data_IF_820507552041
#
_entry.id   IF_820507552041
#
_cell.length_a   1.000
_cell.length_b   1.000
_cell.length_c   1.000
_cell.angle_alpha   90.00
_cell.angle_beta   90.00
_cell.angle_gamma   90.00
#
_symmetry.space_group_name_H-M   'P 1'
#
loop_
_entity.id
_entity.type
_entity.pdbx_description
1 polymer ?
#
# COMPACT_ATOMS: atom_id res chain seq x y z
N UNK A 1 3.70 -17.58 -10.04
CA UNK A 1 2.65 -16.59 -9.32
C UNK A 1 3.26 -14.94 -9.58
N UNK A 2 2.22 -14.13 -9.81
CA UNK A 2 2.92 -12.80 -9.75
C UNK A 2 2.56 -12.44 -8.58
N UNK A 3 3.04 -11.13 -8.09
CA UNK A 3 3.63 -10.47 -7.15
C UNK A 3 3.23 -9.39 -7.19
N UNK A 4 1.91 -8.93 -6.98
CA UNK A 4 1.83 -6.88 -7.54
C UNK A 4 2.05 -6.35 -5.74
N UNK A 5 2.91 -5.44 -5.41
CA UNK A 5 3.28 -4.57 -4.66
C UNK A 5 2.52 -3.34 -5.15
N UNK A 6 1.58 -2.55 -3.97
CA UNK A 6 0.64 -1.52 -4.04
C UNK A 6 0.89 -0.64 -3.51
N UNK A 7 1.57 0.51 -3.87
CA UNK A 7 2.07 1.92 -3.18
C UNK A 7 1.06 2.84 -3.24
N UNK A 8 1.43 4.26 -3.16
CA UNK A 8 0.63 5.20 -3.41
C UNK A 8 0.52 6.16 -1.95
N UNK A 9 -0.39 7.39 -2.54
CA UNK A 9 -0.98 8.08 -1.21
C UNK A 9 -1.96 8.36 -0.59
N UNK A 10 -2.47 8.61 0.33
CA UNK A 10 -3.98 8.52 1.23
C UNK A 10 -5.03 8.80 0.10
N UNK A 11 -5.88 8.27 0.04
CA UNK A 11 -7.14 8.52 -1.11
C UNK A 11 -6.73 8.36 -2.06
N UNK A 12 -5.96 7.93 -2.65
CA UNK A 12 -5.41 7.85 -4.08
C UNK A 12 -6.10 6.52 -5.11
N UNK A 13 -6.89 5.85 -3.91
CA UNK A 13 -7.97 4.98 -4.64
C UNK A 13 -6.98 3.31 -4.93
N UNK A 14 -5.98 3.33 -4.09
CA UNK A 14 -5.22 1.75 -3.76
C UNK A 14 -6.32 0.30 -3.80
N UNK A 15 -7.22 0.76 -3.05
CA UNK A 15 -8.31 -0.46 -2.62
C UNK A 15 -9.10 -0.49 -4.08
N UNK A 16 -9.50 0.42 -5.22
CA UNK A 16 -10.11 0.30 -6.30
C UNK A 16 -9.28 -0.86 -6.77
N UNK A 17 -8.02 -0.84 -6.56
CA UNK A 17 -7.25 -1.46 -7.70
C UNK A 17 -7.52 -2.54 -7.22
N UNK A 18 -6.96 -3.14 -5.82
CA UNK A 18 -7.11 -4.37 -5.41
C UNK A 18 -8.36 -4.82 -5.55
N UNK A 19 -9.65 -4.17 -5.14
CA UNK A 19 -10.66 -5.23 -5.68
C UNK A 19 -10.88 -5.07 -6.84
N UNK A 20 -10.86 -4.60 -7.83
CA UNK A 20 -10.64 -4.69 -9.49
C UNK A 20 -10.06 -6.28 -9.59
N UNK A 21 -8.55 -6.13 -9.05
CA UNK A 21 -7.66 -7.35 -9.55
C UNK A 21 -7.82 -8.54 -8.96
N UNK A 22 -8.89 -8.44 -7.65
CA UNK A 22 -9.40 -10.05 -6.48
C UNK A 22 -10.66 -10.38 -7.69
N UNK A 23 -11.47 -9.50 -8.33
CA UNK A 23 -12.88 -9.94 -8.91
C UNK A 23 -12.57 -10.20 -10.20
N UNK A 24 -11.65 -9.58 -10.80
CA UNK A 24 -11.63 -9.68 -12.39
C UNK A 24 -10.32 -11.15 -12.62
N UNK A 25 -9.35 -10.49 -11.85
CA UNK A 25 -8.16 -11.96 -12.07
C UNK A 25 -7.88 -12.97 -11.00
N UNK A 26 -8.61 -13.13 -9.93
CA UNK A 26 -8.32 -13.87 -8.55
C UNK A 26 -7.54 -13.44 -7.74
N UNK A 27 -6.63 -12.56 -8.25
CA UNK A 27 -5.59 -12.13 -7.27
C UNK A 27 -5.94 -12.50 -5.80
N UNK A 28 -5.24 -13.24 -4.92
CA UNK A 28 -5.51 -12.98 -3.09
C UNK A 28 -4.70 -11.67 -3.12
N UNK A 29 -5.65 -11.15 -1.83
CA UNK A 29 -5.20 -9.63 -0.95
C UNK A 29 -4.61 -10.05 0.29
N UNK A 30 -2.96 -9.89 0.72
CA UNK A 30 -2.45 -9.31 1.29
C UNK A 30 -2.26 -8.23 2.19
N UNK A 31 -3.02 -7.97 3.50
CA UNK A 31 -2.54 -6.24 3.43
C UNK A 31 -2.12 -6.18 4.59
N UNK A 32 -0.59 -5.02 4.64
CA UNK A 32 -0.26 -4.72 5.19
C UNK A 32 -1.10 -4.20 6.74
N UNK A 33 -1.84 -3.06 6.50
CA UNK A 33 -3.01 -2.74 7.62
C UNK A 33 -3.48 -3.98 8.44
N UNK A 34 -4.20 -5.43 7.58
CA UNK A 34 -4.44 -6.35 8.16
C UNK A 34 -3.48 -7.12 9.37
N UNK A 35 -2.29 -7.70 8.62
CA UNK A 35 -1.02 -7.95 9.59
C UNK A 35 -0.62 -6.94 10.61
N UNK A 36 -0.84 -5.77 10.60
CA UNK A 36 -1.16 -4.63 11.70
C UNK A 36 -1.57 -4.68 12.68
N UNK A 37 -3.11 -5.33 12.12
CA UNK A 37 -3.79 -5.03 13.68
C UNK A 37 -4.14 -6.32 14.42
N UNK A 38 -3.73 -7.51 13.66
CA UNK A 38 -3.56 -8.90 14.37
C UNK A 38 -2.55 -8.63 15.46
N UNK A 39 -1.70 -7.75 15.44
CA UNK A 39 -0.34 -7.50 15.95
C UNK A 39 -0.40 -6.63 17.25
N UNK A 40 -1.02 -5.51 16.91
CA UNK A 40 -1.96 -4.69 17.89
C UNK A 40 -2.58 -5.14 18.84
N UNK A 41 -3.68 -5.72 18.34
CA UNK A 41 -4.69 -6.72 19.10
C UNK A 41 -4.11 -8.03 19.91
N UNK A 42 -2.85 -8.22 19.63
CA UNK A 42 -1.99 -9.04 20.02
C UNK A 42 -0.72 -8.65 21.30
N UNK A 43 -1.05 -7.37 21.10
CA UNK A 43 -0.13 -6.30 22.13
C UNK A 43 -1.04 -5.71 23.49
N UNK A 44 -2.17 -5.96 23.08
CA UNK A 44 -3.99 -5.39 23.71
C UNK A 44 -3.71 -3.61 24.05
N UNK A 45 -3.24 -3.52 22.63
CA UNK A 45 -3.15 -2.13 21.64
C UNK A 45 -4.53 -1.62 21.30
N UNK A 46 -5.09 -0.19 21.54
CA UNK A 46 -5.99 0.55 20.68
C UNK A 46 -5.83 0.23 19.15
N UNK A 47 -6.07 -0.18 18.08
CA UNK A 47 -6.57 0.11 16.78
C UNK A 47 -6.89 1.58 15.77
N UNK A 48 -5.79 1.92 16.42
CA UNK A 48 -6.03 3.65 15.86
C UNK A 48 -4.81 3.53 14.88
N UNK A 49 -4.61 4.72 14.38
CA UNK A 49 -3.49 5.16 13.97
C UNK A 49 -2.40 5.59 14.10
N UNK A 50 -2.43 6.10 15.76
CA UNK A 50 -0.71 5.56 16.52
C UNK A 50 -0.48 4.12 16.73
N UNK A 51 -0.72 4.01 16.85
CA UNK A 51 -0.70 2.41 16.81
C UNK A 51 -0.59 1.57 15.89
N UNK A 52 -0.99 1.79 14.93
CA UNK A 52 -0.79 1.68 13.85
C UNK A 52 0.91 1.67 12.99
N UNK A 53 0.87 2.89 13.51
CA UNK A 53 2.22 3.75 13.19
C UNK A 53 3.20 3.06 14.07
N UNK A 54 2.83 3.27 15.27
CA UNK A 54 4.28 2.70 16.44
C UNK A 54 4.57 1.00 15.99
N UNK A 55 3.51 0.35 15.76
CA UNK A 55 3.83 -1.14 16.20
C UNK A 55 4.39 -1.23 14.51
N UNK A 56 4.02 -0.66 13.23
CA UNK A 56 5.00 -1.11 11.62
C UNK A 56 6.15 -0.65 12.45
N UNK A 57 6.53 0.52 12.56
CA UNK A 57 7.78 0.87 13.43
C UNK A 57 8.78 0.21 13.83
N UNK A 58 8.23 -0.48 14.88
CA UNK A 58 8.77 -1.13 16.07
C UNK A 58 8.76 -2.74 15.50
N UNK A 59 8.33 -2.89 14.59
CA UNK A 59 8.78 -4.61 14.13
C UNK A 59 9.61 -4.14 13.00
N UNK A 60 9.67 -3.00 12.34
CA UNK A 60 11.15 -2.67 11.25
C UNK A 60 12.20 -2.85 12.16
N UNK A 61 11.93 -2.08 12.95
CA UNK A 61 13.24 -1.83 13.89
C UNK A 61 13.51 -3.04 14.54
N UNK A 62 12.73 -3.76 14.86
CA UNK A 62 13.32 -5.22 15.95
C UNK A 62 13.70 -6.36 14.78
N UNK A 63 13.05 -6.36 13.63
CA UNK A 63 13.48 -7.85 13.14
C UNK A 63 14.15 -6.93 11.32
N UNK A 64 13.19 -6.21 10.29
CA UNK A 64 14.22 -5.30 9.51
C UNK A 64 13.12 -4.36 8.46
N UNK A 65 13.83 -3.49 8.23
CA UNK A 65 13.02 -2.58 6.82
C UNK A 65 11.96 -3.26 6.02
N UNK A 66 12.18 -4.50 5.85
CA UNK A 66 10.96 -5.02 5.05
C UNK A 66 10.38 -6.38 5.76
N UNK A 67 10.11 -6.84 7.12
CA UNK A 67 9.77 -7.32 7.86
C UNK A 67 8.37 -7.73 7.22
N UNK A 68 7.63 -6.83 7.56
CA UNK A 68 6.06 -6.40 7.43
C UNK A 68 5.82 -7.25 5.73
N UNK A 69 6.47 -6.90 4.30
CA UNK A 69 6.04 -7.44 3.02
C UNK A 69 6.78 -9.03 3.32
N UNK A 70 7.65 -9.39 3.71
CA UNK A 70 7.87 -10.56 3.70
C UNK A 70 7.53 -11.40 4.43
N UNK A 71 6.79 -10.78 5.57
CA UNK A 71 5.90 -12.12 5.92
C UNK A 71 4.34 -12.18 5.15
N UNK A 72 4.33 -11.32 4.63
CA UNK A 72 3.14 -10.97 4.07
C UNK A 72 2.94 -12.39 2.42
N UNK A 73 4.57 -12.38 1.80
CA UNK A 73 4.96 -12.25 0.88
C UNK A 73 5.00 -14.13 0.95
N UNK A 74 5.65 -14.13 2.28
CA UNK A 74 5.66 -15.91 2.79
C UNK A 74 3.98 -16.65 3.21
N UNK A 75 3.35 -16.03 3.46
CA UNK A 75 1.95 -16.09 3.68
C UNK A 75 1.62 -16.26 1.99
N UNK A 76 1.40 -15.72 0.95
CA UNK A 76 1.28 -15.44 -0.59
C UNK A 76 1.91 -16.86 -0.98
N UNK A 77 3.13 -17.01 -0.61
CA UNK A 77 3.74 -18.15 -1.18
C UNK A 77 3.09 -19.52 -1.29
N UNK A 78 2.95 -19.44 0.29
CA UNK A 78 1.83 -21.02 0.83
C UNK A 78 0.51 -21.55 -0.30
N UNK A 79 0.10 -19.91 -0.64
CA UNK A 79 -0.81 -20.46 -1.90
C UNK A 79 -0.86 -20.48 -2.87
N UNK A 80 0.37 -20.09 -3.32
CA UNK A 80 0.77 -20.33 -4.80
C UNK A 80 -0.17 -19.77 -6.04
N UNK A 81 -0.66 -19.19 -5.68
CA UNK A 81 -1.65 -18.10 -6.76
C UNK A 81 -1.04 -16.50 -6.41
N UNK A 82 -1.60 -16.20 -7.69
CA UNK A 82 -1.22 -14.74 -8.02
C UNK A 82 -1.78 -13.89 -6.77
N UNK A 83 -1.01 -12.68 -6.22
CA UNK A 83 -0.99 -12.02 -4.98
C UNK A 83 -0.90 -10.34 -5.36
N UNK A 84 -1.55 -9.84 -3.79
CA UNK A 84 -1.44 -8.71 -3.75
C UNK A 84 -0.64 -8.41 -2.56
N UNK A 85 -0.27 -7.53 -2.46
CA UNK A 85 0.67 -6.77 -1.06
C UNK A 85 0.81 -5.50 -1.06
N UNK A 86 -0.24 -5.31 -0.49
CA UNK A 86 -0.96 -3.91 -0.04
C UNK A 86 0.30 -2.81 0.55
N UNK A 87 0.07 -1.63 0.60
CA UNK A 87 0.58 -0.42 1.69
C UNK A 87 1.79 -0.93 1.29
N UNK A 88 2.83 -1.27 0.26
CA UNK A 88 4.53 -1.07 0.17
C UNK A 88 4.57 0.41 0.90
N UNK A 89 5.34 1.14 1.71
CA UNK A 89 5.54 2.23 1.98
C UNK A 89 6.88 2.51 2.21
N UNK A 90 8.41 1.43 2.48
CA UNK A 90 9.30 1.88 2.44
C UNK A 90 10.53 1.50 0.91
N UNK A 91 11.39 1.79 1.07
CA UNK A 91 12.34 1.81 0.08
C UNK A 91 12.73 0.03 0.19
N UNK A 92 13.10 -0.41 1.58
CA UNK A 92 13.62 -1.51 1.89
C UNK A 92 12.51 -2.44 1.47
N UNK A 93 11.32 -2.18 1.60
CA UNK A 93 10.32 -3.00 1.01
C UNK A 93 10.14 -3.63 -0.02
N UNK A 94 10.43 -2.38 -0.88
CA UNK A 94 10.48 -2.35 -2.76
C UNK A 94 11.83 -3.10 -2.49
N UNK A 95 12.67 -3.04 -2.24
CA UNK A 95 13.95 -3.70 -2.76
C UNK A 95 13.90 -5.34 -1.78
N UNK A 96 13.35 -5.79 -1.17
CA UNK A 96 13.22 -7.36 -0.64
C UNK A 96 11.79 -7.67 -1.55
N UNK A 97 11.12 -7.11 -1.69
CA UNK A 97 9.98 -7.48 -3.18
C UNK A 97 10.65 -8.07 -4.16
N UNK A 98 11.38 -7.06 -4.68
CA UNK A 98 12.39 -6.51 -5.88
C UNK A 98 12.92 -8.26 -6.63
N UNK A 99 13.49 -8.82 -5.09
CA UNK A 99 14.51 -9.84 -5.23
C UNK A 99 13.50 -11.49 -5.24
N UNK A 100 12.41 -11.14 -5.42
CA UNK A 100 11.35 -11.91 -5.70
C UNK A 100 10.86 -12.35 -7.66
N UNK A 101 11.05 -13.56 -7.29
CA UNK A 101 10.17 -13.97 -9.20
C UNK A 101 9.45 -13.24 -9.00
N UNK A 102 8.76 -12.71 -10.50
CA UNK A 102 7.74 -11.97 -11.46
C UNK A 102 6.90 -10.55 -10.20
N UNK A 103 7.74 -10.17 -9.09
CA UNK A 103 7.41 -8.97 -8.81
C UNK A 103 7.42 -7.43 -9.38
N UNK A 104 5.91 -7.01 -9.27
CA UNK A 104 6.00 -5.34 -9.89
C UNK A 104 5.07 -5.02 -9.04
N UNK A 105 5.76 -3.31 -9.13
CA UNK A 105 5.20 -2.35 -8.06
C UNK A 105 4.00 -1.46 -8.71
N UNK A 106 3.47 -1.31 -8.58
CA UNK A 106 2.00 -0.50 -8.74
C UNK A 106 1.96 0.77 -8.01
N UNK A 107 2.03 2.04 -8.19
CA UNK A 107 2.04 3.04 -7.51
C UNK A 107 0.54 3.68 -8.06
N UNK A 108 -0.07 4.11 -7.50
CA UNK A 108 -1.62 4.82 -7.44
C UNK A 108 -1.25 6.34 -7.00
N UNK A 109 -1.89 7.32 -8.01
CA UNK A 109 -1.87 8.68 -7.38
C UNK A 109 -2.54 9.57 -7.55
N UNK A 110 -3.02 10.76 -7.45
CA UNK A 110 -4.36 11.83 -7.77
C UNK A 110 -3.87 13.22 -7.06
N UNK A 111 -4.86 14.10 -7.72
CA UNK A 111 -4.27 15.81 -6.84
C UNK A 111 -5.04 15.51 -5.80
N UNK A 112 -4.24 16.08 -4.64
CA UNK A 112 -4.54 16.70 -3.56
C UNK A 112 -5.75 16.64 -3.02
N UNK A 113 -6.75 17.31 -3.64
CA UNK A 113 -7.80 17.94 -3.57
C UNK A 113 -8.80 16.82 -3.58
N UNK A 114 -8.98 16.21 -5.01
CA UNK A 114 -9.63 14.28 -5.08
C UNK A 114 -9.33 14.00 -4.21
N UNK A 115 -8.26 13.67 -3.65
CA UNK A 115 -8.10 12.73 -2.68
C UNK A 115 -8.70 12.87 -1.41
N UNK A 116 -8.90 14.19 -0.88
CA UNK A 116 -8.91 14.22 0.33
C UNK A 116 -10.81 14.95 0.41
N UNK A 117 -11.09 15.12 -1.00
CA UNK A 117 -12.60 14.82 -0.57
C UNK A 117 -13.15 12.99 -0.69
N UNK A 118 -12.43 12.45 -1.44
CA UNK A 118 -12.94 10.90 -1.46
C UNK A 118 -12.42 10.17 0.35
N UNK A 119 -11.76 10.82 0.77
CA UNK A 119 -11.33 10.50 2.11
C UNK A 119 -12.52 11.06 3.42
N UNK A 120 -12.90 12.09 2.67
CA UNK A 120 -13.78 12.98 3.64
C UNK A 120 -15.54 12.36 3.46
N UNK A 121 -15.42 11.36 2.53
CA UNK A 121 -16.86 10.88 1.95
C UNK A 121 -16.65 9.26 2.30
N UNK A 122 -15.54 8.86 2.21
CA UNK A 122 -15.20 7.61 3.14
C UNK A 122 -15.76 7.77 4.19
N UNK A 123 -15.17 8.65 5.15
CA UNK A 123 -15.85 8.95 6.45
C UNK A 123 -15.08 7.82 7.59
N UNK A 124 -14.15 7.42 7.40
CA UNK A 124 -13.65 5.80 8.58
C UNK A 124 -13.06 7.03 9.50
N UNK A 125 -12.57 5.59 10.81
CA UNK A 125 -12.05 6.09 11.90
C UNK A 125 -11.27 7.33 11.78
N UNK A 126 -10.19 7.11 10.82
CA UNK A 126 -9.01 7.53 10.80
C UNK A 126 -9.41 8.99 9.19
N UNK A 127 -10.05 9.16 9.23
CA UNK A 127 -10.32 10.23 8.22
C UNK A 127 -11.04 11.89 8.71
N UNK A 128 -11.13 11.77 9.55
CA UNK A 128 -11.71 12.88 10.34
C UNK A 128 -10.69 13.76 10.75
N UNK A 129 -10.11 14.41 9.64
CA UNK A 129 -9.51 15.65 9.71
C UNK A 129 -9.76 16.94 8.62
N UNK A 130 -8.88 18.07 9.17
CA UNK A 130 -8.89 18.77 7.74
C UNK A 130 -8.44 18.87 6.77
N UNK A 131 -8.16 19.49 5.47
CA UNK A 131 -7.30 19.98 4.96
C UNK A 131 -5.34 19.76 4.79
N UNK A 132 -5.32 20.78 5.88
CA UNK A 132 -4.11 20.84 6.34
C UNK A 132 -3.16 20.14 7.00
N UNK A 133 -4.22 19.36 7.87
CA UNK A 133 -3.75 18.11 8.89
C UNK A 133 -3.50 17.14 7.94
N UNK A 134 -4.51 16.50 7.14
CA UNK A 134 -4.27 15.53 5.69
C UNK A 134 -3.25 16.07 4.81
N UNK A 135 -2.70 17.21 4.71
CA UNK A 135 -1.41 17.43 3.92
C UNK A 135 -0.24 17.57 4.86
N UNK A 136 -0.37 17.01 5.96
CA UNK A 136 0.58 17.90 6.94
C UNK A 136 1.45 16.33 7.22
N UNK A 137 0.29 15.25 7.53
CA UNK A 137 0.16 14.04 7.44
C UNK A 137 1.08 13.15 6.42
N UNK A 138 0.27 13.81 5.20
CA UNK A 138 1.16 12.99 4.46
C UNK A 138 2.68 13.34 3.65
N UNK A 139 3.04 14.86 4.17
CA UNK A 139 4.36 15.24 4.41
C UNK A 139 5.38 14.75 5.44
N UNK A 140 5.03 13.86 5.99
CA UNK A 140 5.29 12.81 7.24
C UNK A 140 5.20 11.34 6.89
N UNK A 141 4.55 11.02 6.09
CA UNK A 141 4.75 9.90 5.24
C UNK A 141 5.87 9.77 3.83
N UNK A 142 5.95 10.79 3.24
CA UNK A 142 6.18 11.12 2.20
C UNK A 142 7.98 10.92 2.13
N UNK A 143 8.58 11.79 2.76
CA UNK A 143 9.85 11.57 3.20
C UNK A 143 10.78 11.52 4.57
N UNK A 144 11.49 10.46 4.15
CA UNK A 144 12.07 9.98 6.09
C UNK A 144 13.57 9.48 5.09
N UNK A 145 14.84 9.71 6.51
CA UNK A 145 15.63 8.95 6.24
C UNK A 145 16.00 8.20 6.54
N UNK A 146 15.01 7.93 7.84
CA UNK A 146 15.17 6.13 8.73
C UNK A 146 14.53 5.57 7.89
N UNK A 147 15.51 4.60 7.47
CA UNK A 147 15.08 3.15 7.13
C UNK A 147 13.62 2.91 7.67
N UNK A 148 13.19 2.34 8.84
CA UNK A 148 12.42 1.92 9.38
C UNK A 148 11.28 2.76 9.26
N UNK A 149 11.06 4.07 8.60
CA UNK A 149 9.88 4.74 8.53
C UNK A 149 9.20 4.93 7.53
N UNK A 150 8.50 5.65 6.71
CA UNK A 150 8.00 5.81 5.34
C UNK A 150 8.71 6.66 4.91
N UNK A 151 8.51 6.18 3.30
CA UNK A 151 9.19 7.18 2.04
C UNK A 151 8.67 6.93 0.98
N UNK A 152 7.00 7.31 0.72
CA UNK A 152 6.34 7.14 -0.08
C UNK A 152 7.14 7.66 -1.33
N UNK A 153 7.52 8.57 -1.40
CA UNK A 153 8.40 9.33 -2.58
C UNK A 153 9.22 9.02 -3.51
N UNK A 154 9.95 8.10 -2.59
CA UNK A 154 10.98 6.73 -3.17
C UNK A 154 10.28 5.79 -3.84
N UNK A 155 9.40 5.61 -2.75
CA UNK A 155 8.80 3.90 -3.33
C UNK A 155 7.76 4.50 -5.08
N UNK A 156 6.84 5.36 -4.93
CA UNK A 156 6.62 6.11 -5.95
C UNK A 156 7.33 6.00 -7.20
N UNK A 157 8.46 6.29 -6.59
CA UNK A 157 9.67 6.60 -7.72
C UNK A 157 10.38 5.51 -8.60
N UNK A 158 10.16 4.66 -7.70
CA UNK A 158 10.55 3.08 -8.05
C UNK A 158 9.55 1.99 -8.53
N UNK A 159 8.24 2.67 -8.61
CA UNK A 159 7.51 1.75 -9.03
C UNK A 159 7.38 1.61 -10.39
N UNK A 160 7.46 0.18 -11.02
CA UNK A 160 7.18 -0.18 -12.97
C UNK A 160 5.88 0.67 -13.11
N UNK A 161 4.64 0.53 -12.80
CA UNK A 161 3.90 1.35 -13.57
C UNK A 161 3.17 2.06 -12.65
N UNK A 162 2.64 3.29 -13.25
CA UNK A 162 2.42 4.12 -12.37
C UNK A 162 0.42 4.97 -12.93
N UNK A 163 -0.34 4.71 -11.82
CA UNK A 163 -1.68 4.96 -12.60
C UNK A 163 -2.22 6.43 -11.50
N UNK A 164 -2.49 7.28 -12.75
CA UNK A 164 -3.25 8.60 -12.36
C UNK A 164 -4.90 7.99 -12.32
N UNK A 165 -5.48 8.26 -11.16
CA UNK A 165 -6.83 7.80 -10.37
C UNK A 165 -7.73 9.30 -10.67
N UNK A 166 -6.94 10.36 -11.45
CA UNK A 166 -7.90 11.74 -11.40
C UNK A 166 -9.00 11.47 -12.53
N UNK A 167 -9.14 10.71 -12.79
CA UNK A 167 -10.60 10.38 -13.86
C UNK A 167 -11.17 9.57 -13.52
N UNK A 168 -11.82 8.82 -14.57
CA UNK A 168 -13.20 7.75 -13.94
C UNK A 168 -12.55 5.99 -13.63
N UNK A 169 -13.57 5.73 -13.09
CA UNK A 169 -13.37 4.16 -12.68
C UNK A 169 -13.27 3.50 -13.96
N UNK A 170 -13.55 3.53 -14.98
CA UNK A 170 -13.21 2.56 -15.80
C UNK A 170 -12.29 3.41 -16.48
N UNK A 171 -11.81 4.37 -16.49
CA UNK A 171 -10.10 4.60 -16.89
C UNK A 171 -9.26 4.37 -16.60
N UNK A 172 -9.35 4.20 -15.41
CA UNK A 172 -8.36 3.30 -14.34
C UNK A 172 -8.65 1.64 -14.46
N UNK A 173 -9.58 1.46 -14.70
CA UNK A 173 -9.52 -0.30 -14.71
C UNK A 173 -9.07 -0.19 -16.53
N UNK A 174 -9.33 0.36 -16.92
CA UNK A 174 -8.39 0.22 -18.73
C UNK A 174 -6.69 0.79 -18.71
N UNK A 175 -6.22 1.49 -17.63
CA UNK A 175 -5.14 1.25 -17.65
C UNK A 175 -4.61 0.42 -17.30
N UNK A 176 -5.23 -0.31 -15.83
CA UNK A 176 -4.54 -1.78 -15.26
C UNK A 176 -4.84 -3.07 -16.01
N UNK A 177 -5.58 -2.78 -16.67
CA UNK A 177 -5.70 -3.90 -17.99
C UNK A 177 -4.55 -3.89 -19.15
N UNK A 178 -4.14 -3.18 -19.21
CA UNK A 178 -3.02 -2.68 -20.39
C UNK A 178 -1.55 -3.23 -19.95
N UNK A 179 -1.63 -3.06 -18.50
CA UNK A 179 -0.29 -3.65 -18.02
C UNK A 179 -0.89 -4.94 -17.20
N UNK A 180 -1.50 -5.54 -16.86
CA UNK A 180 -1.51 -6.71 -16.97
C UNK A 180 -1.43 -7.73 -18.31
N UNK A 181 -2.01 -7.24 -19.25
CA UNK A 181 -1.92 -7.86 -20.52
C UNK A 181 0.09 -8.01 -21.24
N UNK A 182 0.43 -7.29 -20.32
CA UNK A 182 1.92 -6.90 -20.59
C UNK A 182 2.97 -8.25 -19.57
N UNK A 183 2.18 -8.12 -18.34
CA UNK A 183 2.97 -9.38 -17.29
C UNK A 183 2.35 -10.71 -16.85
N UNK A 184 1.00 -10.96 -17.43
CA UNK A 184 0.39 -12.00 -17.26
C UNK A 184 0.14 -13.06 -18.72
#
# INVERSE_FOLDING_TARGET
MITIGITGTLGAGKGTIVDYLKERHNFVHYSARAFLIEEIERRGLPVDRDSMTLVGNDLRAQHSPSYIVEQLYERAQQSGQNCIIESVRTPGEVEALRGKPNFYLFAIDADAHVRYNRIVLRGSETDHVDFDTFMANEQREMNSTDPNKQNLHVCIQQADYRFDNGGTLEQLHQQVEQVLHNIM
#
